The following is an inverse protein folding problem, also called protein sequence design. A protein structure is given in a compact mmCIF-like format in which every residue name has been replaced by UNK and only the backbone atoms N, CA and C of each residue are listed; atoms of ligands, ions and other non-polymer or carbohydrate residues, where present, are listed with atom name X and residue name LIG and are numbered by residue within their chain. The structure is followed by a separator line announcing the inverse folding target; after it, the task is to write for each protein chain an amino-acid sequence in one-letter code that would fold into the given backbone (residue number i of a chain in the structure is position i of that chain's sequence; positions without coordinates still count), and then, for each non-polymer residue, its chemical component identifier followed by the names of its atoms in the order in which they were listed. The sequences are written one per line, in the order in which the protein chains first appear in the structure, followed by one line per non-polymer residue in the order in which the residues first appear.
data_IF_605510626665
#
_entry.id   IF_605510626665
#
_cell.length_a   1.000
_cell.length_b   1.000
_cell.length_c   1.000
_cell.angle_alpha   90.00
_cell.angle_beta   90.00
_cell.angle_gamma   90.00
#
_symmetry.space_group_name_H-M   'P 1'
#
loop_
_entity.id
_entity.type
_entity.pdbx_description
1 polymer ?
#
# COMPACT_ATOMS: atom_id res chain seq x y z
N UNK A 1 -1.43 -1.33 -4.40
CA UNK A 1 -1.44 -0.23 -3.88
C UNK A 1 -2.25 -0.96 -3.10
N UNK A 2 -1.72 -0.67 -1.88
CA UNK A 2 -1.98 -1.07 -0.13
C UNK A 2 -2.73 -0.12 0.45
N UNK A 3 -3.32 -0.59 1.29
CA UNK A 3 -4.67 -0.17 1.98
C UNK A 3 -4.30 0.09 3.30
N UNK A 4 -3.76 1.36 3.45
CA UNK A 4 -3.09 1.67 4.79
C UNK A 4 -3.81 3.54 5.12
N UNK A 5 -4.13 4.27 5.89
CA UNK A 5 -4.36 5.46 6.30
C UNK A 5 -3.60 6.22 5.22
N UNK A 6 -2.72 6.48 4.48
CA UNK A 6 -2.57 7.36 3.62
C UNK A 6 -2.47 6.88 2.15
N UNK A 7 -3.45 5.94 2.16
CA UNK A 7 -3.83 5.54 0.82
C UNK A 7 -5.59 5.45 0.79
N UNK A 8 -5.97 5.46 1.55
CA UNK A 8 -7.37 5.21 2.11
C UNK A 8 -8.46 6.38 1.00
N UNK A 9 -9.65 6.30 0.91
CA UNK A 9 -10.61 7.52 0.28
C UNK A 9 -10.34 8.73 0.90
N UNK A 10 -9.75 9.70 0.38
CA UNK A 10 -9.79 10.98 0.66
C UNK A 10 -11.07 11.46 1.32
N UNK A 11 -12.11 11.23 0.64
CA UNK A 11 -13.48 11.37 1.28
C UNK A 11 -13.85 11.37 2.66
N UNK A 12 -12.95 10.33 3.18
CA UNK A 12 -13.02 9.96 4.71
C UNK A 12 -13.02 11.33 5.45
N UNK A 13 -12.15 12.23 5.01
CA UNK A 13 -11.98 13.38 5.55
C UNK A 13 -10.62 13.53 6.42
N UNK A 14 -9.61 12.31 6.09
CA UNK A 14 -8.36 12.76 7.59
C UNK A 14 -7.54 13.85 6.43
N UNK A 15 -7.28 14.66 7.47
CA UNK A 15 -6.25 15.83 7.47
C UNK A 15 -4.81 15.77 8.21
N UNK A 16 -3.72 16.02 7.60
CA UNK A 16 -2.52 16.49 8.72
C UNK A 16 -2.80 17.83 8.23
N UNK A 17 -2.09 18.61 9.30
CA UNK A 17 -1.39 19.59 9.62
C UNK A 17 -0.28 19.94 9.31
N UNK A 18 0.33 20.66 8.66
CA UNK A 18 1.41 20.94 8.05
C UNK A 18 1.88 22.77 8.24
N UNK A 19 2.44 23.39 8.63
CA UNK A 19 2.54 24.76 8.82
C UNK A 19 0.97 25.52 8.98
N UNK A 20 0.71 25.05 9.79
CA UNK A 20 -1.08 25.99 9.68
C UNK A 20 -1.96 25.43 8.68
N UNK A 21 -1.23 24.20 7.14
CA UNK A 21 -2.03 24.52 6.69
C UNK A 21 -2.74 22.99 6.38
N UNK A 22 -4.24 22.85 6.22
CA UNK A 22 -4.84 21.13 6.46
C UNK A 22 -4.61 20.86 4.92
N UNK A 23 -3.89 19.30 4.74
CA UNK A 23 -4.17 18.88 3.74
C UNK A 23 -4.55 17.82 3.94
N UNK A 24 -5.73 17.83 3.04
CA UNK A 24 -6.47 16.49 2.96
C UNK A 24 -5.50 15.29 2.29
N UNK A 25 -5.66 14.05 3.16
CA UNK A 25 -5.02 12.97 3.48
C UNK A 25 -5.45 11.86 2.41
N UNK A 26 -5.02 10.99 1.32
CA UNK A 26 -5.96 9.39 0.34
C UNK A 26 -5.74 10.04 -0.55
N UNK A 27 -6.26 8.66 -1.37
CA UNK A 27 -6.15 8.75 -3.25
C UNK A 27 -7.66 8.94 -3.15
N UNK A 28 -8.54 9.83 -3.92
CA UNK A 28 -9.54 9.94 -4.42
C UNK A 28 -10.18 8.42 -4.69
N UNK A 29 -12.03 8.42 -4.28
CA UNK A 29 -12.56 6.69 -4.57
C UNK A 29 -12.05 6.26 -5.95
N UNK A 30 -12.83 7.56 -6.59
CA UNK A 30 -12.79 6.75 -8.21
C UNK A 30 -11.34 6.55 -8.78
N UNK A 31 -10.49 7.39 -7.90
CA UNK A 31 -8.82 6.68 -8.81
C UNK A 31 -8.51 5.30 -8.15
N UNK A 32 -9.10 4.77 -6.75
CA UNK A 32 -8.88 3.75 -5.85
C UNK A 32 -9.46 2.66 -6.93
N UNK A 33 -10.38 2.84 -7.34
CA UNK A 33 -11.54 2.23 -7.60
C UNK A 33 -10.75 1.52 -8.95
N UNK A 34 -10.31 2.50 -10.10
CA UNK A 34 -9.61 2.44 -10.94
C UNK A 34 -8.34 1.63 -10.78
N UNK A 35 -7.67 1.45 -9.81
CA UNK A 35 -6.03 0.79 -9.09
C UNK A 35 -6.64 -0.38 -9.42
N UNK A 36 -7.86 -0.94 -8.41
CA UNK A 36 -7.94 -2.33 -7.94
C UNK A 36 -8.51 -2.68 -9.43
N UNK A 37 -9.31 -2.17 -10.41
CA UNK A 37 -9.54 -2.99 -11.90
C UNK A 37 -8.22 -3.36 -12.39
N UNK A 38 -7.01 -2.49 -12.06
CA UNK A 38 -5.70 -2.80 -13.11
C UNK A 38 -4.83 -4.06 -12.31
N UNK A 39 -5.96 -4.05 -10.57
CA UNK A 39 -4.80 -5.26 -9.96
C UNK A 39 -5.17 -6.77 -10.40
N UNK A 40 -4.23 -7.46 -11.00
CA UNK A 40 -4.92 -8.98 -11.53
C UNK A 40 -5.49 -9.09 -10.20
N UNK A 41 -5.25 -9.29 -8.99
CA UNK A 41 -6.35 -9.56 -8.01
C UNK A 41 -7.44 -9.01 -6.95
N UNK A 42 -8.04 -8.01 -7.99
CA UNK A 42 -9.14 -7.40 -8.10
C UNK A 42 -9.13 -6.91 -7.22
N UNK A 43 -8.36 -6.40 -6.22
CA UNK A 43 -8.41 -5.57 -5.17
C UNK A 43 -7.13 -5.29 -4.27
N UNK A 44 -6.55 -4.35 -3.72
CA UNK A 44 -5.98 -3.27 -2.86
C UNK A 44 -5.88 -4.81 -1.59
N UNK A 45 -3.73 -4.49 -1.62
CA UNK A 45 -3.56 -5.59 -0.72
C UNK A 45 -4.06 -4.67 0.75
N UNK A 46 -3.86 -5.41 1.84
CA UNK A 46 -4.10 -4.92 3.34
C UNK A 46 -2.40 -4.55 4.06
N UNK A 47 -2.56 -3.98 5.06
CA UNK A 47 -1.05 -3.35 5.41
C UNK A 47 -0.62 -4.78 5.86
N UNK A 48 -1.29 -5.76 6.26
CA UNK A 48 -0.84 -6.69 7.36
C UNK A 48 -0.06 -7.93 6.59
N UNK A 49 -0.74 -8.10 4.94
CA UNK A 49 0.04 -8.20 3.86
C UNK A 49 1.15 -8.17 3.15
N UNK A 50 1.33 -6.83 3.04
CA UNK A 50 2.29 -5.98 2.82
C UNK A 50 3.73 -6.25 4.34
N UNK A 51 3.56 -6.29 5.84
CA UNK A 51 4.20 -6.54 6.66
C UNK A 51 4.38 -7.67 7.12
N UNK A 52 3.58 -8.61 5.90
CA UNK A 52 4.23 -10.12 6.23
C UNK A 52 5.56 -10.63 5.27
N UNK A 53 5.48 -9.48 3.94
CA UNK A 53 6.51 -9.82 2.60
C UNK A 53 7.84 -8.96 3.60
N UNK A 54 7.77 -7.92 4.45
CA UNK A 54 8.91 -7.31 5.43
C UNK A 54 9.23 -8.16 6.39
N UNK A 55 8.48 -9.30 7.18
CA UNK A 55 8.87 -10.45 8.48
C UNK A 55 9.34 -11.35 7.58
N UNK A 56 9.30 -11.86 6.48
CA UNK A 56 9.62 -12.71 6.09
C UNK A 56 11.42 -12.03 5.57
N UNK A 57 11.52 -11.24 5.64
CA UNK A 57 12.67 -10.85 4.50
C UNK A 57 13.87 -10.66 6.20
N UNK A 58 12.99 -10.20 7.39
CA UNK A 58 13.47 -9.91 8.69
C UNK A 58 13.66 -10.96 9.63
N UNK A 59 13.37 -12.27 8.85
CA UNK A 59 12.58 -13.86 9.84
C UNK A 59 14.41 -14.47 9.19
N UNK A 60 14.37 -16.01 9.93
CA UNK A 60 15.61 -16.74 9.44
C UNK A 60 15.38 -17.42 8.25
N UNK A 61 13.56 -17.62 7.65
CA UNK A 61 13.36 -18.05 6.70
C UNK A 61 14.11 -17.41 5.54
N UNK A 62 14.57 -16.56 5.72
CA UNK A 62 15.36 -15.89 4.46
C UNK A 62 16.62 -15.49 4.69
N UNK A 63 17.61 -16.16 5.23
CA UNK A 63 18.73 -16.09 5.91
C UNK A 63 20.35 -16.42 4.91
N UNK A 64 19.50 -16.54 3.67
CA UNK A 64 20.37 -16.51 2.01
C UNK A 64 19.48 -15.53 1.24
N UNK A 65 19.04 -15.01 1.45
CA UNK A 65 18.71 -14.02 0.52
C UNK A 65 19.19 -12.67 0.80
N UNK A 66 20.00 -11.90 -0.15
CA UNK A 66 20.45 -10.35 -0.08
C UNK A 66 20.61 -10.06 -1.67
N UNK A 67 20.10 -8.46 -1.59
CA UNK A 67 19.94 -7.68 -2.90
C UNK A 67 18.97 -7.97 -3.63
N UNK A 68 17.80 -8.33 -3.11
CA UNK A 68 16.32 -8.34 -3.94
C UNK A 68 15.10 -7.35 -3.48
N UNK A 69 14.57 -6.82 -4.57
CA UNK A 69 13.74 -6.36 -4.44
C UNK A 69 11.99 -7.24 -4.08
N UNK A 70 11.21 -7.11 -3.55
CA UNK A 70 10.30 -7.80 -3.53
C UNK A 70 9.02 -7.25 -3.53
N UNK A 71 8.43 -7.03 -5.00
CA UNK A 71 7.08 -6.13 -5.24
C UNK A 71 5.95 -6.97 -4.64
N UNK A 72 5.60 -6.15 -3.88
CA UNK A 72 4.11 -6.63 -3.24
C UNK A 72 3.03 -5.76 -3.91
N UNK A 73 2.45 -6.07 -4.88
CA UNK A 73 1.51 -5.26 -5.68
C UNK A 73 0.14 -5.89 -5.84
N UNK A 74 0.26 -7.07 -6.19
CA UNK A 74 -1.18 -7.83 -5.95
C UNK A 74 -1.47 -7.96 -7.61
N UNK A 75 0.05 -8.15 -7.92
CA UNK A 75 -0.04 -8.61 -9.42
C UNK A 75 0.08 -7.40 -10.85
N UNK A 76 -0.24 -6.29 -9.98
CA UNK A 76 -0.08 -4.85 -10.87
C UNK A 76 1.41 -4.26 -11.54
N UNK A 77 2.49 -4.54 -11.02
CA UNK A 77 3.65 -4.83 -12.06
C UNK A 77 4.07 -6.05 -11.69
N UNK A 78 5.34 -6.56 -12.43
CA UNK A 78 5.50 -7.67 -12.75
C UNK A 78 7.50 -7.32 -13.63
#
# INVERSE_FOLDING_TARGET
MIDTRMTQAKEIGEAVEHEGEKIAVGVPEKQRKMIEMMIPMGRAGSAEEAASSILFFASPLSNYVSGQCLVVSGGLMV
#
